data_IF_240268442162
#
_entry.id   IF_240268442162
#
_cell.length_a   1.000
_cell.length_b   1.000
_cell.length_c   1.000
_cell.angle_alpha   90.00
_cell.angle_beta   90.00
_cell.angle_gamma   90.00
#
_symmetry.space_group_name_H-M   'P 1'
#
loop_
_entity.id
_entity.type
_entity.pdbx_description
1 polymer ?
#
# COMPACT_ATOMS: atom_id res chain seq x y z
N UNK A 1 -3.08 -34.39 -7.08
CA UNK A 1 -1.73 -33.01 -7.02
C UNK A 1 -1.43 -33.15 -6.05
N UNK A 2 0.02 -33.65 -5.16
CA UNK A 2 -0.10 -32.93 -3.78
C UNK A 2 0.54 -31.67 -3.18
N UNK A 3 -0.48 -30.79 -2.29
CA UNK A 3 -0.49 -29.27 -1.89
C UNK A 3 0.24 -29.57 -0.95
N UNK A 4 1.28 -29.41 -0.55
CA UNK A 4 1.75 -28.93 0.96
C UNK A 4 1.30 -27.81 1.32
N UNK A 5 0.78 -27.47 1.96
CA UNK A 5 0.22 -26.75 2.50
C UNK A 5 0.70 -25.86 3.92
N UNK A 6 1.24 -26.54 4.45
CA UNK A 6 2.29 -26.53 5.58
C UNK A 6 3.50 -25.12 4.69
N UNK A 7 4.21 -26.33 4.14
CA UNK A 7 5.63 -25.49 3.02
C UNK A 7 4.66 -23.89 2.72
N UNK A 8 3.67 -23.82 1.98
CA UNK A 8 2.81 -22.90 1.14
C UNK A 8 2.85 -21.61 2.47
N UNK A 9 1.93 -21.88 3.79
CA UNK A 9 2.01 -21.10 4.79
C UNK A 9 3.90 -20.52 5.42
N UNK A 10 4.83 -21.37 5.35
CA UNK A 10 5.69 -21.34 5.76
C UNK A 10 6.53 -20.26 4.69
N UNK A 11 6.24 -20.52 3.43
CA UNK A 11 7.20 -19.69 2.91
C UNK A 11 6.21 -18.02 2.45
N UNK A 12 4.70 -17.94 3.12
CA UNK A 12 4.34 -17.19 2.81
C UNK A 12 4.60 -16.38 4.34
N UNK A 13 4.90 -16.66 5.77
CA UNK A 13 5.40 -16.30 6.70
C UNK A 13 6.22 -15.65 6.37
N UNK A 14 7.58 -16.36 6.04
CA UNK A 14 8.88 -15.73 5.43
C UNK A 14 8.85 -14.70 4.79
N UNK A 15 8.09 -15.00 3.56
CA UNK A 15 7.96 -13.25 2.55
C UNK A 15 7.63 -12.28 3.12
N UNK A 16 7.01 -12.48 4.32
CA UNK A 16 6.13 -11.21 4.72
C UNK A 16 7.33 -10.27 5.46
N UNK A 17 8.26 -11.32 6.34
CA UNK A 17 10.07 -10.87 6.79
C UNK A 17 10.58 -9.51 5.76
N UNK A 18 10.41 -10.25 4.33
CA UNK A 18 11.05 -9.42 3.46
C UNK A 18 10.16 -8.62 2.59
N UNK A 19 8.64 -8.06 2.95
CA UNK A 19 8.43 -6.75 2.58
C UNK A 19 8.58 -5.97 3.24
N UNK A 20 9.58 -5.35 3.68
CA UNK A 20 9.63 -4.00 4.52
C UNK A 20 9.29 -2.68 3.65
N UNK A 21 8.86 -2.09 3.83
CA UNK A 21 8.73 -0.70 3.22
C UNK A 21 10.15 0.39 3.22
N UNK A 22 9.98 1.26 2.37
CA UNK A 22 10.89 2.03 2.03
C UNK A 22 11.04 3.05 4.01
N UNK A 23 11.82 2.55 4.67
CA UNK A 23 11.99 3.28 5.78
C UNK A 23 12.44 4.90 5.82
N UNK A 24 12.44 5.36 6.54
CA UNK A 24 12.98 7.23 6.71
C UNK A 24 14.36 7.10 6.29
N UNK A 25 15.07 6.53 7.12
CA UNK A 25 16.42 6.90 6.96
C UNK A 25 16.63 6.33 5.69
N UNK A 26 16.19 5.47 4.57
CA UNK A 26 16.95 5.11 3.18
C UNK A 26 16.54 5.90 2.12
N UNK A 27 15.56 6.79 2.46
CA UNK A 27 15.18 7.77 1.81
C UNK A 27 16.62 8.68 1.78
N UNK A 28 16.95 8.76 0.12
CA UNK A 28 17.69 9.67 -0.25
C UNK A 28 17.64 11.53 0.17
N UNK A 29 18.49 12.02 1.39
CA UNK A 29 18.19 13.01 1.52
C UNK A 29 19.21 14.58 0.81
N UNK A 30 18.81 13.96 -0.90
CA UNK A 30 18.59 14.89 -2.03
C UNK A 30 18.45 14.73 -2.86
N UNK A 31 17.95 16.16 -3.67
CA UNK A 31 17.03 15.87 -5.07
C UNK A 31 17.53 15.14 -5.89
N UNK A 32 16.80 14.05 -6.53
CA UNK A 32 16.48 13.52 -7.84
C UNK A 32 16.37 13.65 -8.97
N UNK A 33 16.86 13.43 -9.89
CA UNK A 33 16.44 13.05 -11.28
C UNK A 33 15.53 11.62 -11.29
N UNK A 34 14.70 12.24 -12.30
CA UNK A 34 13.01 11.01 -12.71
C UNK A 34 13.68 9.79 -12.66
N UNK A 35 15.24 9.44 -13.49
CA UNK A 35 16.10 7.88 -13.81
C UNK A 35 16.14 7.56 -12.39
N UNK A 36 16.60 8.15 -11.77
CA UNK A 36 17.48 7.73 -9.90
C UNK A 36 16.31 7.66 -9.69
N UNK A 37 15.26 8.59 -9.22
CA UNK A 37 13.85 8.03 -8.69
C UNK A 37 13.43 6.86 -9.10
N UNK A 38 12.85 6.10 -10.40
CA UNK A 38 12.63 5.14 -10.83
C UNK A 38 13.65 4.27 -10.68
N UNK A 39 15.05 4.62 -10.69
CA UNK A 39 15.83 3.15 -10.23
C UNK A 39 15.90 3.03 -8.59
N UNK A 40 16.01 3.65 -8.07
CA UNK A 40 15.44 4.02 -6.43
C UNK A 40 14.42 3.33 -5.74
N UNK A 41 13.29 3.80 -6.75
CA UNK A 41 12.07 2.88 -5.97
C UNK A 41 12.19 1.10 -7.01
N UNK A 42 12.59 1.25 -7.84
CA UNK A 42 13.01 -0.24 -8.20
C UNK A 42 13.56 -0.96 -7.82
N UNK A 43 14.32 -0.13 -6.83
CA UNK A 43 15.64 -1.36 -6.02
C UNK A 43 14.79 -1.74 -4.59
N UNK A 44 14.53 -0.74 -4.05
CA UNK A 44 13.97 -0.56 -2.53
C UNK A 44 12.34 -1.95 -2.63
N UNK A 45 11.59 -1.20 -3.41
CA UNK A 45 10.45 -2.31 -3.17
C UNK A 45 10.51 -3.12 -4.66
N UNK A 46 11.42 -3.69 -4.61
CA UNK A 46 11.80 -5.18 -5.63
C UNK A 46 10.84 -6.56 -4.70
N UNK A 47 10.86 -6.44 -3.61
CA UNK A 47 10.35 -7.50 -2.82
C UNK A 47 9.11 -7.64 -3.11
N UNK A 48 8.40 -6.36 -3.32
CA UNK A 48 6.95 -6.51 -3.78
C UNK A 48 6.45 -6.70 -4.86
N UNK A 49 7.71 -7.17 -5.76
CA UNK A 49 6.76 -7.53 -7.34
C UNK A 49 6.53 -8.85 -7.40
N UNK A 50 5.97 -9.37 -7.84
CA UNK A 50 5.05 -10.60 -8.25
C UNK A 50 5.78 -11.56 -9.21
N UNK A 51 6.28 -10.51 -10.47
CA UNK A 51 7.12 -11.03 -11.55
C UNK A 51 8.45 -9.82 -11.64
N UNK A 52 9.74 -11.03 -11.91
CA UNK A 52 10.46 -9.68 -12.75
C UNK A 52 10.67 -8.77 -13.02
N UNK A 53 9.65 -8.95 -14.48
CA UNK A 53 9.20 -7.92 -15.66
C UNK A 53 8.45 -6.50 -15.02
N UNK A 54 7.84 -7.21 -13.90
CA UNK A 54 6.97 -6.28 -12.93
C UNK A 54 7.77 -5.00 -12.85
N UNK A 55 6.91 -3.44 -13.32
CA UNK A 55 7.51 -2.78 -13.05
C UNK A 55 6.76 -1.81 -11.56
N UNK A 56 7.59 -1.39 -11.04
CA UNK A 56 7.35 -0.25 -9.54
C UNK A 56 6.71 0.65 -9.77
N UNK A 57 7.30 1.59 -10.29
CA UNK A 57 6.74 3.29 -10.94
C UNK A 57 7.38 3.42 -12.10
N UNK A 58 6.78 3.34 -13.28
CA UNK A 58 7.48 4.33 -14.69
C UNK A 58 7.63 5.27 -14.64
N UNK A 59 8.57 6.53 -15.56
CA UNK A 59 8.27 7.75 -15.95
C UNK A 59 7.24 8.06 -15.92
N UNK A 60 6.30 7.12 -17.20
CA UNK A 60 5.08 7.77 -17.34
C UNK A 60 3.83 7.19 -16.21
N UNK A 61 4.16 6.85 -15.08
CA UNK A 61 2.94 6.70 -13.97
C UNK A 61 3.56 8.30 -13.26
N UNK A 62 4.85 8.11 -12.96
CA UNK A 62 4.93 9.60 -11.73
C UNK A 62 4.35 10.44 -12.90
N UNK A 63 4.68 10.69 -14.18
CA UNK A 63 4.50 11.85 -14.91
C UNK A 63 2.97 11.94 -14.92
N UNK A 64 2.04 10.86 -15.09
CA UNK A 64 0.67 10.86 -14.78
C UNK A 64 0.47 11.36 -13.24
N UNK A 65 0.76 11.03 -12.22
CA UNK A 65 0.60 11.21 -11.01
C UNK A 65 1.16 13.15 -10.68
N UNK A 66 1.73 13.79 -11.25
CA UNK A 66 1.85 14.97 -11.50
C UNK A 66 1.27 15.93 -12.55
N UNK A 67 0.64 15.05 -13.61
CA UNK A 67 -0.36 15.99 -14.06
C UNK A 67 -1.70 15.64 -13.72
N UNK A 68 -2.21 14.62 -12.69
CA UNK A 68 -3.39 14.57 -11.91
C UNK A 68 -3.35 15.00 -10.30
N UNK A 69 -2.04 15.81 -10.04
CA UNK A 69 -2.06 16.43 -9.34
C UNK A 69 -1.89 16.01 -8.28
N UNK A 70 -1.68 14.60 -7.92
CA UNK A 70 -0.99 13.71 -6.83
C UNK A 70 0.31 14.20 -6.39
N UNK A 71 1.05 14.30 -7.31
CA UNK A 71 2.47 14.57 -6.83
C UNK A 71 2.57 15.78 -7.20
N UNK A 72 3.35 16.98 -6.45
CA UNK A 72 3.88 18.33 -6.23
C UNK A 72 4.83 17.94 -7.92
N UNK A 73 4.82 19.00 -8.43
CA UNK A 73 6.02 19.11 -9.75
C UNK A 73 7.25 19.60 -9.26
N UNK A 74 8.11 18.84 -10.03
CA UNK A 74 9.28 18.85 -9.70
C UNK A 74 10.26 20.20 -9.59
N UNK A 75 10.88 20.43 -9.15
CA UNK A 75 11.80 21.72 -9.32
C UNK A 75 12.90 21.57 -9.92
N UNK A 76 13.10 22.33 -11.23
CA UNK A 76 14.51 21.94 -11.97
C UNK A 76 14.61 20.56 -12.47
N UNK A 77 13.90 19.85 -12.71
CA UNK A 77 13.41 18.35 -13.42
C UNK A 77 13.87 17.54 -12.07
N UNK A 78 13.97 18.00 -11.05
CA UNK A 78 14.40 17.06 -9.53
C UNK A 78 13.15 16.73 -8.50
N UNK A 79 12.90 15.60 -8.17
CA UNK A 79 12.18 15.41 -6.75
C UNK A 79 12.69 15.58 -5.79
N UNK A 80 12.55 16.12 -4.78
CA UNK A 80 13.01 16.19 -3.39
C UNK A 80 12.63 14.85 -3.00
N UNK A 81 13.20 14.87 -1.46
CA UNK A 81 12.74 13.91 -0.56
C UNK A 81 11.39 13.41 -0.07
N UNK A 82 10.58 14.48 -0.01
CA UNK A 82 9.11 14.36 -0.27
C UNK A 82 8.58 14.15 -1.19
N UNK A 83 8.95 14.24 -2.36
CA UNK A 83 8.58 13.31 -3.60
C UNK A 83 8.83 11.96 -3.18
N UNK A 84 9.52 11.66 -2.44
CA UNK A 84 10.22 10.32 -2.75
C UNK A 84 9.43 9.93 -1.62
N UNK A 85 8.79 10.02 -0.28
CA UNK A 85 7.51 9.75 0.54
C UNK A 85 6.28 9.80 0.09
N UNK A 86 6.12 10.94 -0.73
CA UNK A 86 4.64 11.12 -1.61
C UNK A 86 4.62 9.39 -2.46
N UNK A 87 6.06 9.27 -3.44
CA UNK A 87 5.62 7.96 -3.73
C UNK A 87 5.27 7.15 -3.32
N UNK A 88 6.11 6.88 -2.63
CA UNK A 88 5.84 5.46 -1.31
C UNK A 88 4.03 5.61 -0.98
N UNK A 89 3.74 6.57 -0.45
CA UNK A 89 2.11 6.70 -0.23
C UNK A 89 1.29 6.36 -1.10
N UNK A 90 1.98 6.44 -2.84
CA UNK A 90 0.92 6.42 -4.22
C UNK A 90 1.29 4.55 -4.43
N UNK A 91 2.33 4.36 -4.39
CA UNK A 91 2.93 3.30 -4.71
C UNK A 91 1.80 1.78 -3.72
N UNK A 92 1.46 2.06 -2.69
CA UNK A 92 1.18 1.31 -1.38
C UNK A 92 -0.88 1.88 -1.87
N UNK A 93 -1.18 3.10 -2.14
CA UNK A 93 -2.66 3.07 -2.45
C UNK A 93 -3.06 2.75 -3.43
N UNK A 94 -2.35 3.08 -4.96
CA UNK A 94 -2.16 3.00 -6.29
C UNK A 94 -2.94 1.16 -6.20
N UNK A 95 -2.63 0.02 -5.75
CA UNK A 95 -3.39 -1.23 -6.23
C UNK A 95 -4.87 -1.09 -5.18
N UNK A 96 -5.45 -0.50 -4.56
CA UNK A 96 -5.99 -0.37 -3.27
C UNK A 96 -7.37 0.54 -3.91
N UNK A 97 -7.02 1.95 -4.14
CA UNK A 97 -7.76 3.38 -4.05
C UNK A 97 -7.38 3.59 -5.92
N UNK A 98 -8.44 4.33 -6.17
CA UNK A 98 -8.82 4.72 -7.42
C UNK A 98 -8.13 6.44 -7.79
N UNK A 99 -7.69 6.40 -8.83
CA UNK A 99 -6.12 8.36 -9.01
C UNK A 99 -7.17 9.07 -7.69
N UNK A 100 -8.61 8.87 -8.67
CA UNK A 100 -9.09 10.33 -7.85
C UNK A 100 -9.24 10.10 -6.02
N UNK A 101 -9.60 8.98 -5.01
CA UNK A 101 -9.50 8.53 -4.28
C UNK A 101 -8.33 9.02 -3.57
N UNK A 102 -7.34 8.78 -4.19
CA UNK A 102 -5.25 9.16 -4.10
C UNK A 102 -5.16 10.38 -4.02
N UNK A 103 -5.74 11.25 -4.83
CA UNK A 103 -6.18 12.57 -5.20
C UNK A 103 -6.92 13.50 -3.72
N UNK A 104 -7.99 12.53 -3.62
CA UNK A 104 -8.85 13.03 -2.09
C UNK A 104 -7.56 12.83 -0.98
N UNK A 105 -7.18 11.88 -0.90
CA UNK A 105 -6.20 11.51 0.85
C UNK A 105 -4.95 12.43 0.92
N UNK A 106 -4.44 12.31 -0.74
CA UNK A 106 -3.07 13.62 -0.89
C UNK A 106 -3.07 14.98 -0.89
N UNK A 107 -3.88 15.60 -1.61
CA UNK A 107 -4.27 16.47 -1.67
C UNK A 107 -3.93 17.74 -0.22
N UNK A 108 -4.71 17.42 1.16
CA UNK A 108 -4.99 18.12 1.82
C UNK A 108 -3.27 17.89 2.94
N UNK A 109 -3.04 16.94 2.95
CA UNK A 109 -1.03 16.53 3.12
C UNK A 109 -0.26 17.74 2.26
N UNK A 110 -0.03 17.44 0.70
CA UNK A 110 0.69 18.22 0.12
C UNK A 110 0.47 19.66 0.18
N UNK A 111 -0.76 20.21 0.30
CA UNK A 111 -1.22 21.30 0.28
C UNK A 111 -0.64 22.23 1.45
N UNK A 112 -0.57 21.49 2.36
CA UNK A 112 -0.32 22.23 3.87
C UNK A 112 1.11 21.50 4.27
N UNK A 113 1.42 20.71 3.86
CA UNK A 113 3.14 20.26 4.79
C UNK A 113 3.91 19.89 3.60
N UNK A 114 4.39 19.88 2.17
CA UNK A 114 5.06 20.00 1.43
C UNK A 114 5.95 20.90 0.66
N UNK A 115 6.89 21.05 1.24
CA UNK A 115 8.13 21.87 0.98
C UNK A 115 7.96 23.12 2.55
N UNK A 116 7.61 22.57 3.93
CA UNK A 116 7.42 23.20 4.86
C UNK A 116 9.09 23.79 5.60
N UNK A 117 9.44 24.51 5.74
CA UNK A 117 11.37 24.30 6.27
C UNK A 117 10.99 24.15 7.72
N UNK A 118 9.60 24.91 8.21
CA UNK A 118 10.13 24.74 9.72
C UNK A 118 7.88 24.00 10.37
N UNK A 119 8.44 23.39 11.44
CA UNK A 119 7.25 22.32 12.12
C UNK A 119 7.00 21.61 11.78
N UNK A 120 5.91 20.91 11.52
CA UNK A 120 5.21 19.68 11.47
C UNK A 120 5.30 19.14 9.39
N UNK A 121 5.98 18.39 9.04
CA UNK A 121 6.22 17.90 7.91
C UNK A 121 5.47 17.00 7.19
N UNK A 122 5.61 16.72 5.72
CA UNK A 122 5.94 15.43 4.66
C UNK A 122 6.23 14.40 5.62
N UNK A 123 7.77 14.99 6.18
CA UNK A 123 8.56 13.78 7.14
C UNK A 123 7.92 13.00 7.83
N UNK A 124 7.88 13.87 8.78
CA UNK A 124 7.52 14.00 10.32
C UNK A 124 6.04 12.83 10.12
N UNK A 125 5.06 12.77 9.18
CA UNK A 125 4.09 12.26 8.63
C UNK A 125 4.73 11.07 8.47
N UNK A 126 5.34 10.84 7.75
CA UNK A 126 6.38 9.35 6.89
C UNK A 126 6.89 8.78 7.89
N UNK A 127 7.46 9.52 8.62
CA UNK A 127 8.19 8.21 10.24
C UNK A 127 7.16 8.24 10.85
N UNK A 128 6.13 8.35 11.76
CA UNK A 128 5.23 7.98 12.49
C UNK A 128 4.44 6.94 11.38
N UNK A 129 3.74 7.15 10.08
CA UNK A 129 3.13 5.94 9.66
C UNK A 129 3.84 4.52 9.64
N UNK A 130 5.37 4.87 9.54
CA UNK A 130 6.11 3.78 8.68
C UNK A 130 6.69 3.22 10.51
N UNK A 131 6.74 3.83 11.37
CA UNK A 131 7.02 3.20 12.70
C UNK A 131 5.54 2.04 13.09
N UNK A 132 4.82 2.19 12.43
CA UNK A 132 3.50 1.27 12.66
C UNK A 132 3.85 -0.33 11.74
N UNK A 133 4.46 -0.05 10.76
CA UNK A 133 4.28 -1.09 9.92
C UNK A 133 4.99 -2.33 10.80
N UNK A 134 6.06 -2.73 11.69
CA UNK A 134 6.57 -3.97 12.09
C UNK A 134 5.52 -4.74 13.21
N UNK A 135 4.24 -3.53 14.02
CA UNK A 135 3.85 -3.91 14.53
C UNK A 135 2.49 -4.80 13.31
N UNK A 136 1.87 -3.98 12.38
CA UNK A 136 0.95 -4.54 11.80
C UNK A 136 1.52 -5.52 10.97
N UNK A 137 2.72 -5.82 10.27
CA UNK A 137 3.42 -7.20 9.76
C UNK A 137 3.15 -8.27 11.17
N UNK A 138 3.65 -8.13 12.35
CA UNK A 138 3.03 -9.33 13.10
C UNK A 138 1.93 -9.67 13.50
N UNK A 139 0.64 -8.40 13.36
CA UNK A 139 -0.66 -8.53 13.91
C UNK A 139 -1.03 -9.41 12.29
N UNK A 140 -0.57 -9.43 11.17
CA UNK A 140 -0.82 -10.18 9.52
C UNK A 140 -0.06 -11.39 9.80
N UNK A 141 0.59 -11.64 10.51
CA UNK A 141 0.98 -13.06 10.79
C UNK A 141 0.29 -14.40 11.72
N UNK A 142 0.06 -13.13 12.82
CA UNK A 142 -1.75 -14.06 13.95
C UNK A 142 -2.26 -14.13 13.22
N UNK A 143 -2.78 -13.27 12.49
CA UNK A 143 -3.86 -13.43 11.13
C UNK A 143 -4.00 -14.67 10.24
N UNK A 144 -3.02 -14.71 9.69
CA UNK A 144 -2.64 -15.70 8.35
C UNK A 144 -2.74 -17.23 9.20
N UNK A 145 -2.16 -17.03 10.52
CA UNK A 145 -1.70 -18.60 11.16
C UNK A 145 -3.05 -18.70 11.40
N UNK A 146 -4.50 -18.04 12.26
CA UNK A 146 -5.86 -18.04 12.47
C UNK A 146 -6.35 -18.82 11.48
N UNK A 147 -6.17 -18.09 10.15
CA UNK A 147 -6.99 -18.58 9.09
C UNK A 147 -6.73 -19.77 8.33
N UNK A 148 -5.25 -20.02 8.39
CA UNK A 148 -4.80 -21.47 7.99
C UNK A 148 -5.47 -22.08 8.89
N UNK A 149 -5.05 -22.34 10.32
CA UNK A 149 -5.93 -23.21 11.27
C UNK A 149 -7.77 -23.62 10.83
N UNK A 150 -8.32 -22.34 10.72
CA UNK A 150 -9.59 -22.37 9.75
C UNK A 150 -10.01 -23.41 8.86
N UNK A 151 -8.97 -22.92 8.18
CA UNK A 151 -9.25 -23.36 6.62
C UNK A 151 -8.59 -24.83 6.67
N UNK A 152 -8.03 -25.50 7.33
CA UNK A 152 -7.45 -27.16 7.71
C UNK A 152 -8.53 -27.62 8.58
N UNK A 153 -9.26 -27.25 8.93
CA UNK A 153 -10.29 -27.48 9.82
C UNK A 153 -11.67 -28.15 8.93
N UNK A 154 -12.07 -27.15 7.71
CA UNK A 154 -12.73 -27.54 6.43
C UNK A 154 -12.81 -28.57 6.13
N UNK A 155 -13.90 -28.78 5.34
CA UNK A 155 -13.83 -29.72 4.29
C UNK A 155 -13.61 -31.49 4.52
N UNK A 156 -13.65 -31.94 5.84
CA UNK A 156 -13.73 -33.03 7.09
C UNK A 156 -13.99 -34.50 6.04
N UNK A 157 -15.57 -34.01 5.52
CA UNK A 157 -16.42 -35.11 4.92
C UNK A 157 -15.95 -34.83 3.42
N UNK A 158 -15.15 -34.36 2.71
CA UNK A 158 -14.81 -34.41 1.19
C UNK A 158 -13.88 -35.42 1.24
N UNK A 159 -13.74 -35.88 -0.41
CA UNK A 159 -13.05 -36.81 -1.10
C UNK A 159 -11.74 -36.74 -0.24
N UNK A 160 -10.85 -37.45 -0.01
CA UNK A 160 -9.42 -37.12 0.66
C UNK A 160 -8.54 -36.75 -0.36
N UNK A 161 -8.66 -36.92 -1.73
CA UNK A 161 -7.81 -36.75 -2.99
C UNK A 161 -7.94 -35.25 -3.30
N UNK A 162 -9.38 -34.70 -2.89
CA UNK A 162 -9.65 -33.06 -3.02
C UNK A 162 -9.32 -32.40 -1.96
N UNK A 163 -9.30 -32.83 -0.69
CA UNK A 163 -9.29 -32.47 0.59
C UNK A 163 -8.32 -30.80 0.87
N UNK A 164 -7.18 -31.15 0.27
CA UNK A 164 -5.74 -30.58 0.25
C UNK A 164 -6.24 -29.55 -0.56
N UNK A 165 -6.66 -29.51 -1.71
CA UNK A 165 -6.88 -28.21 -2.22
C UNK A 165 -8.33 -27.53 -2.13
N UNK A 166 -9.09 -27.90 -1.69
CA UNK A 166 -10.58 -27.57 -1.04
C UNK A 166 -9.99 -26.43 0.28
N UNK A 167 -9.00 -27.04 0.53
CA UNK A 167 -8.30 -26.59 2.08
C UNK A 167 -7.92 -25.24 2.10
N UNK A 168 -6.77 -24.97 0.72
CA UNK A 168 -6.07 -24.19 0.68
C UNK A 168 -6.95 -22.76 -0.39
N UNK A 169 -7.91 -24.12 -1.51
CA UNK A 169 -8.84 -22.53 -1.61
C UNK A 169 -9.82 -22.03 -0.80
N UNK A 170 -10.07 -22.39 0.42
CA UNK A 170 -10.89 -22.02 1.56
C UNK A 170 -9.95 -20.97 2.13
N UNK A 171 -8.57 -21.05 2.29
CA UNK A 171 -7.66 -20.07 2.90
C UNK A 171 -7.49 -18.90 1.51
N UNK A 172 -7.49 -19.07 0.66
CA UNK A 172 -7.39 -17.94 -0.61
C UNK A 172 -8.82 -16.89 -0.46
N UNK A 173 -10.01 -17.91 -0.47
CA UNK A 173 -11.50 -17.29 -0.17
C UNK A 173 -11.14 -16.38 1.08
N UNK A 174 -10.82 -16.87 2.51
CA UNK A 174 -11.05 -15.66 3.65
C UNK A 174 -9.80 -14.91 3.38
N UNK A 175 -8.57 -14.95 2.85
CA UNK A 175 -7.99 -13.81 2.22
C UNK A 175 -8.63 -12.95 1.52
N UNK A 176 -9.21 -12.95 0.51
CA UNK A 176 -9.91 -12.79 -0.59
C UNK A 176 -10.89 -11.80 0.26
N UNK A 177 -11.82 -12.31 1.35
CA UNK A 177 -12.82 -11.75 1.94
C UNK A 177 -12.34 -10.51 2.52
N UNK A 178 -11.07 -11.09 3.56
CA UNK A 178 -10.42 -9.62 4.45
C UNK A 178 -9.73 -8.73 3.27
N UNK A 179 -9.59 -8.93 3.22
CA UNK A 179 -8.93 -7.50 1.87
C UNK A 179 -10.33 -6.88 1.07
N UNK A 180 -11.18 -7.60 0.16
CA UNK A 180 -12.27 -7.06 -0.26
C UNK A 180 -13.19 -5.97 1.10
N UNK A 181 -13.07 -6.63 2.27
CA UNK A 181 -13.99 -5.75 3.54
C UNK A 181 -13.15 -4.82 3.74
N UNK A 182 -11.61 -5.11 3.92
CA UNK A 182 -10.98 -3.87 4.49
C UNK A 182 -11.20 -2.79 3.30
N UNK A 183 -10.43 -2.90 1.65
CA UNK A 183 -10.72 -2.14 0.64
C UNK A 183 -11.98 -1.65 0.98
N UNK A 184 -13.24 -2.08 1.15
CA UNK A 184 -14.77 -1.56 1.23
C UNK A 184 -14.85 -0.21 2.62
N UNK A 185 -14.10 -0.51 4.06
CA UNK A 185 -14.03 0.06 4.41
C UNK A 185 -12.86 1.50 4.66
N UNK A 186 -12.00 1.13 3.59
CA UNK A 186 -11.09 2.72 3.31
C UNK A 186 -11.49 3.27 2.04
N UNK A 187 -12.17 2.93 1.08
CA UNK A 187 -13.11 3.99 0.23
C UNK A 187 -14.38 4.33 1.19
N UNK A 188 -15.10 4.01 2.05
CA UNK A 188 -15.83 4.34 2.76
C UNK A 188 -15.41 5.70 3.79
N UNK A 189 -14.08 5.43 4.05
CA UNK A 189 -13.47 6.45 4.93
C UNK A 189 -13.34 7.73 3.58
N UNK A 190 -12.52 7.58 2.85
CA UNK A 190 -11.87 8.40 1.66
C UNK A 190 -13.38 9.16 1.27
N UNK A 191 -14.77 8.36 1.33
CA UNK A 191 -15.62 9.31 1.00
C UNK A 191 -16.51 10.32 1.67
N UNK A 192 -15.84 10.05 2.84
CA UNK A 192 -16.14 11.29 4.33
C UNK A 192 -15.50 11.95 4.38
N UNK A 193 -13.84 11.95 4.02
CA UNK A 193 -13.48 12.59 3.72
C UNK A 193 -13.91 14.11 2.73
N UNK A 194 -13.85 13.26 1.61
CA UNK A 194 -14.44 13.98 0.50
C UNK A 194 -15.55 14.44 0.77
N UNK A 195 -16.74 14.42 1.81
CA UNK A 195 -17.59 14.62 2.28
C UNK A 195 -17.36 15.95 3.29
N UNK A 196 -16.45 15.94 3.73
CA UNK A 196 -15.95 16.65 5.19
C UNK A 196 -14.98 18.23 4.49
N UNK A 197 -14.66 17.66 2.87
CA UNK A 197 -13.75 18.46 2.20
C UNK A 197 -14.84 19.59 1.38
N UNK A 198 -15.86 19.25 1.05
CA UNK A 198 -16.75 19.93 0.02
C UNK A 198 -17.24 20.67 1.07
N UNK A 199 -17.16 22.13 -0.23
CA UNK A 199 -17.97 23.42 0.67
C UNK A 199 -19.81 23.24 0.69
N UNK A 200 -19.62 23.51 2.19
CA UNK A 200 -21.24 22.84 2.94
C UNK A 200 -21.85 24.28 1.63
N UNK A 201 -22.93 23.49 1.09
CA UNK A 201 -23.51 24.52 0.08
C UNK A 201 -24.57 25.27 1.37
N UNK A 202 -24.80 26.38 1.14
CA UNK A 202 -25.69 27.60 1.70
C UNK A 202 -27.18 27.12 1.49
N UNK A 203 -27.75 26.77 0.28
CA UNK A 203 -28.89 25.99 0.06
C UNK A 203 -29.86 24.99 0.65
N UNK A 204 -29.21 24.57 1.49
CA UNK A 204 -29.86 23.68 2.82
C UNK A 204 -30.55 23.92 3.78
N UNK A 205 -30.45 24.74 3.99
CA UNK A 205 -31.69 25.75 5.51
C UNK A 205 -32.21 26.39 4.65
N UNK A 206 -33.40 25.73 4.39
CA UNK A 206 -34.82 25.83 4.34
C UNK A 206 -35.37 24.17 4.67
#
# INVERSE_FOLDING_TARGET
MTIDSDKILHDLLNSLDSLEGIRPGEIPNIALYMDQVTTFMDAQLASSRRFESDKVLTKTMINNYAKNKLLPPPVKKKYSPEHMMLLVFIYYFKNILSITDIQTLLAPITDRYFGTESGFSIKDIYDEIFQMEKEEIASVKEDLLKKADVSKSMFGSSPKEDREFLQLFSFICLLSFDVYLKKQMIEHMVDELASLAAPSDPKKKN
#
